data_IF_963702632077
#
_entry.id   IF_963702632077
#
_cell.length_a   1.000
_cell.length_b   1.000
_cell.length_c   1.000
_cell.angle_alpha   90.00
_cell.angle_beta   90.00
_cell.angle_gamma   90.00
#
_symmetry.space_group_name_H-M   'P 1'
#
loop_
_entity.id
_entity.type
_entity.pdbx_description
1 polymer ?
#
# COMPACT_ATOMS: atom_id res chain seq x y z
N UNK A 1 -7.07 23.83 1.53
CA UNK A 1 -7.35 22.53 2.12
C UNK A 1 -6.53 22.16 2.83
N UNK A 2 -5.07 21.56 1.77
CA UNK A 2 -3.99 20.81 2.52
C UNK A 2 -3.43 21.55 4.01
N UNK A 3 -2.69 22.84 3.17
CA UNK A 3 -2.42 23.61 4.56
C UNK A 3 -3.07 24.26 5.55
N UNK A 4 -4.21 24.28 5.63
CA UNK A 4 -5.12 24.24 6.84
C UNK A 4 -5.04 22.69 7.47
N UNK A 5 -5.79 21.77 6.89
CA UNK A 5 -5.11 20.41 7.86
C UNK A 5 -4.11 19.87 8.82
N UNK A 6 -2.78 20.51 7.40
CA UNK A 6 -1.46 20.34 8.15
C UNK A 6 -1.39 21.29 9.12
N UNK A 7 -1.20 22.62 9.34
CA UNK A 7 -1.67 23.16 10.48
C UNK A 7 -2.36 23.07 12.07
N UNK A 8 -3.94 22.14 11.35
CA UNK A 8 -4.08 21.36 13.05
C UNK A 8 -3.40 20.43 13.43
N UNK A 9 -2.82 19.75 12.41
CA UNK A 9 -2.01 18.52 12.70
C UNK A 9 -0.83 18.59 13.33
N UNK A 10 -0.24 20.06 13.06
CA UNK A 10 0.45 20.54 14.02
C UNK A 10 0.90 20.68 16.00
N UNK A 11 -0.31 20.64 16.39
CA UNK A 11 -0.58 20.21 17.67
C UNK A 11 -0.67 19.09 17.76
N UNK A 12 -0.83 17.63 17.24
CA UNK A 12 -1.07 16.19 17.23
C UNK A 12 0.16 15.76 17.57
N UNK A 13 0.13 14.45 17.86
CA UNK A 13 1.03 13.42 17.68
C UNK A 13 1.36 12.16 17.02
N UNK A 14 -0.20 12.29 16.26
CA UNK A 14 -0.54 11.23 15.40
C UNK A 14 -0.01 10.85 14.27
N UNK A 15 0.18 9.82 13.58
CA UNK A 15 0.87 9.01 12.51
C UNK A 15 -0.36 9.33 11.40
N UNK A 16 -1.99 9.84 11.90
CA UNK A 16 -2.89 9.49 11.10
C UNK A 16 -3.02 10.61 9.89
N UNK A 17 -2.64 11.48 10.27
CA UNK A 17 -2.38 12.55 8.98
C UNK A 17 -1.00 12.97 8.71
N UNK A 18 0.17 12.22 8.90
CA UNK A 18 1.75 12.61 8.35
C UNK A 18 1.16 12.62 6.76
N UNK A 19 0.58 12.58 6.38
CA UNK A 19 0.39 12.66 4.56
C UNK A 19 0.01 14.11 4.16
N UNK A 20 -0.87 14.61 5.02
CA UNK A 20 -0.78 16.32 5.02
C UNK A 20 0.39 17.16 5.40
N UNK A 21 0.78 16.63 6.07
CA UNK A 21 2.11 17.45 7.18
C UNK A 21 3.18 17.43 6.00
N UNK A 22 3.57 16.01 5.14
CA UNK A 22 4.43 15.83 4.42
C UNK A 22 4.16 16.18 3.28
N UNK A 23 2.99 16.18 2.83
CA UNK A 23 2.54 17.45 1.35
C UNK A 23 2.94 18.98 1.38
N UNK A 24 2.85 19.11 2.82
CA UNK A 24 2.46 20.68 2.74
C UNK A 24 4.01 21.25 3.44
N UNK A 25 4.77 20.32 3.57
CA UNK A 25 6.21 20.29 3.38
C UNK A 25 6.98 20.58 2.44
N UNK A 26 6.73 19.16 1.27
CA UNK A 26 6.93 18.95 -0.22
C UNK A 26 6.69 20.33 -0.74
N UNK A 27 5.25 20.93 -0.74
CA UNK A 27 4.90 22.48 -1.09
C UNK A 27 5.67 23.51 -0.66
N UNK A 28 5.65 23.50 0.53
CA UNK A 28 6.09 24.92 1.10
C UNK A 28 7.50 25.14 1.57
N UNK A 29 8.28 24.10 1.75
CA UNK A 29 9.72 23.39 2.20
C UNK A 29 9.52 24.53 3.98
N UNK A 30 8.29 25.03 4.40
CA UNK A 30 8.46 25.06 5.81
C UNK A 30 8.92 24.09 7.08
N UNK A 31 10.10 24.31 7.53
CA UNK A 31 10.68 23.56 8.49
C UNK A 31 9.94 23.18 9.49
N UNK A 32 8.76 23.93 9.89
CA UNK A 32 7.72 23.24 11.17
C UNK A 32 7.00 22.12 10.99
N UNK A 33 6.84 21.71 9.41
CA UNK A 33 6.16 20.40 9.33
C UNK A 33 7.57 19.70 9.19
N UNK A 34 8.63 19.51 8.69
CA UNK A 34 9.87 18.84 8.54
C UNK A 34 10.21 18.73 10.34
N UNK A 35 10.20 19.05 11.07
CA UNK A 35 10.51 18.96 12.39
C UNK A 35 8.97 18.29 13.46
N UNK A 36 8.08 18.51 12.46
CA UNK A 36 6.68 17.60 13.23
C UNK A 36 6.54 16.18 13.13
N UNK A 37 7.32 16.02 11.45
CA UNK A 37 6.98 14.84 10.91
C UNK A 37 7.93 13.93 11.49
N UNK A 38 9.34 14.47 11.76
CA UNK A 38 10.99 13.89 12.42
C UNK A 38 10.43 13.60 13.85
N UNK A 39 9.50 14.53 14.86
CA UNK A 39 9.41 14.38 16.48
C UNK A 39 7.87 12.80 15.97
N UNK A 40 7.03 13.46 14.85
CA UNK A 40 6.05 12.00 14.85
C UNK A 40 6.80 10.22 15.08
N UNK A 41 7.78 10.54 13.98
CA UNK A 41 8.23 9.26 13.38
C UNK A 41 9.15 9.00 14.64
N UNK A 42 9.97 9.30 15.13
CA UNK A 42 10.80 9.05 16.25
C UNK A 42 9.94 8.48 17.62
N UNK A 43 8.94 9.32 18.07
CA UNK A 43 8.15 8.51 18.82
C UNK A 43 7.21 7.49 18.47
N UNK A 44 6.89 7.20 16.96
CA UNK A 44 6.34 5.89 16.35
C UNK A 44 6.97 4.87 16.52
N UNK A 45 8.82 5.31 16.32
CA UNK A 45 9.25 4.17 16.21
C UNK A 45 9.59 3.45 18.17
N UNK A 46 8.94 4.23 18.80
CA UNK A 46 9.32 3.54 20.40
C UNK A 46 8.01 2.32 20.59
N UNK A 47 7.12 1.98 20.27
CA UNK A 47 6.14 1.24 20.36
C UNK A 47 7.06 -0.63 20.27
N UNK A 48 6.14 -1.02 21.16
CA UNK A 48 7.04 -2.57 20.79
C UNK A 48 6.08 -3.39 19.97
N UNK A 49 5.14 -3.16 19.82
CA UNK A 49 4.37 -3.43 18.30
C UNK A 49 3.34 -2.95 17.97
N UNK A 50 3.07 -2.82 16.53
CA UNK A 50 1.84 -2.08 15.78
C UNK A 50 0.39 -3.29 15.67
N UNK A 51 0.68 -4.26 15.89
CA UNK A 51 -0.42 -5.76 15.93
C UNK A 51 -1.40 -5.19 17.00
N UNK A 52 -2.49 -5.44 16.25
CA UNK A 52 -3.29 -5.11 17.42
C UNK A 52 -3.63 -6.44 18.89
N UNK A 53 -3.84 -6.43 20.14
CA UNK A 53 -3.77 -7.43 21.12
C UNK A 53 -4.87 -8.68 20.64
N UNK A 54 -5.71 -8.21 19.91
CA UNK A 54 -6.89 -9.15 19.12
C UNK A 54 -6.28 -10.50 18.02
N UNK A 55 -5.50 -9.47 17.25
CA UNK A 55 -4.88 -10.06 16.27
C UNK A 55 -3.77 -11.12 16.76
N UNK A 56 -3.00 -10.40 17.57
CA UNK A 56 -1.67 -11.23 18.49
C UNK A 56 -2.26 -12.34 19.18
N UNK A 57 -3.27 -12.25 19.99
CA UNK A 57 -3.99 -13.62 20.70
C UNK A 57 -4.52 -14.79 19.61
N UNK A 58 -4.45 -14.52 18.06
CA UNK A 58 -5.11 -15.61 17.13
C UNK A 58 -4.03 -16.55 16.80
N UNK A 59 -3.97 -17.64 16.58
CA UNK A 59 -3.20 -19.49 16.60
C UNK A 59 -3.37 -19.51 15.08
N UNK A 60 -2.79 -19.80 14.45
CA UNK A 60 -1.24 -18.38 14.77
C UNK A 60 -1.32 -17.19 14.95
N UNK A 61 -0.66 -16.51 15.57
CA UNK A 61 -1.02 -14.82 15.81
C UNK A 61 -0.67 -14.30 14.59
N UNK A 62 -1.30 -13.59 14.44
CA UNK A 62 -1.08 -12.48 13.31
C UNK A 62 0.05 -11.11 13.76
N UNK A 63 0.86 -11.06 13.19
CA UNK A 63 1.11 -9.98 13.69
C UNK A 63 1.07 -8.70 12.92
N UNK A 64 0.16 -8.61 11.68
CA UNK A 64 -0.28 -7.26 10.88
C UNK A 64 -1.60 -7.76 10.48
N UNK A 65 -2.18 -6.17 10.14
CA UNK A 65 -3.67 -6.36 9.43
C UNK A 65 -3.33 -4.78 8.70
N UNK A 66 -4.46 -5.00 7.84
CA UNK A 66 -5.07 -3.81 7.02
C UNK A 66 -4.39 -2.23 7.90
N UNK A 67 -4.90 -2.18 9.38
CA UNK A 67 -4.62 -0.75 10.30
C UNK A 67 -3.10 -1.13 10.41
N UNK A 68 -2.16 -1.93 10.32
CA UNK A 68 -0.54 -1.89 10.17
C UNK A 68 -0.13 -1.40 9.13
N UNK A 69 -1.10 -1.86 8.12
CA UNK A 69 -0.58 -1.63 6.29
C UNK A 69 -0.99 -0.03 6.26
N UNK A 70 -1.43 0.65 6.65
CA UNK A 70 -1.78 1.59 6.24
C UNK A 70 -0.69 2.57 7.20
N UNK A 71 -0.95 2.40 8.88
CA UNK A 71 0.57 2.70 9.70
C UNK A 71 2.34 2.87 8.48
N UNK A 72 2.09 1.64 8.08
CA UNK A 72 3.38 1.65 6.86
C UNK A 72 3.37 2.39 5.88
N UNK A 73 1.86 2.63 5.35
CA UNK A 73 2.30 3.64 4.26
C UNK A 73 2.43 4.97 4.33
N UNK A 74 1.51 5.62 5.85
CA UNK A 74 1.75 6.86 6.18
C UNK A 74 3.44 6.78 6.58
N UNK A 75 3.90 5.87 6.99
CA UNK A 75 5.39 5.92 7.80
C UNK A 75 6.20 6.29 7.00
N UNK A 76 6.29 5.54 5.65
CA UNK A 76 6.85 5.49 4.56
C UNK A 76 7.11 6.90 4.15
N UNK A 77 5.65 7.42 3.72
CA UNK A 77 5.54 9.07 3.13
C UNK A 77 6.46 9.88 4.09
N UNK A 78 5.86 10.11 5.10
CA UNK A 78 6.61 10.86 6.27
C UNK A 78 8.38 10.69 6.57
N UNK A 79 8.91 9.58 6.44
CA UNK A 79 10.20 9.13 5.76
C UNK A 79 10.84 10.14 4.88
N UNK A 80 10.07 9.47 4.06
CA UNK A 80 10.81 9.84 2.39
C UNK A 80 10.76 11.46 2.38
N UNK A 81 9.54 12.06 3.07
CA UNK A 81 9.63 13.53 2.62
C UNK A 81 10.55 14.45 3.74
N UNK A 82 11.03 14.01 4.69
CA UNK A 82 11.77 14.34 5.95
C UNK A 82 13.56 13.63 5.53
N UNK A 83 13.98 12.82 4.89
CA UNK A 83 14.45 12.26 4.47
C UNK A 83 16.11 12.97 4.41
N UNK A 84 15.73 14.10 4.23
CA UNK A 84 17.04 14.64 3.50
C UNK A 84 17.43 16.01 5.04
N UNK A 85 16.23 16.01 5.70
CA UNK A 85 16.58 16.74 6.95
C UNK A 85 16.98 16.00 8.10
N UNK A 86 16.71 14.31 7.58
CA UNK A 86 17.64 13.52 9.49
C UNK A 86 18.97 13.62 8.78
N UNK A 87 19.75 13.73 10.11
CA UNK A 87 20.66 12.56 10.57
C UNK A 87 21.56 11.42 9.58
N UNK A 88 22.34 10.96 9.26
CA UNK A 88 22.59 9.82 9.31
C UNK A 88 22.49 8.81 10.51
N UNK A 89 22.33 9.12 11.37
CA UNK A 89 22.46 8.22 13.23
C UNK A 89 20.68 8.77 13.18
N UNK A 90 19.79 9.26 12.68
CA UNK A 90 18.69 9.44 12.84
C UNK A 90 17.88 8.48 12.02
N UNK A 91 18.46 8.58 10.53
CA UNK A 91 17.85 8.06 9.26
C UNK A 91 17.89 6.46 9.57
N UNK A 92 19.37 6.00 10.13
CA UNK A 92 19.25 4.50 10.85
C UNK A 92 18.54 3.91 11.77
N UNK A 93 18.66 4.77 12.89
CA UNK A 93 17.42 4.91 13.80
C UNK A 93 16.30 4.58 13.48
N UNK A 94 15.54 5.46 12.52
CA UNK A 94 13.98 5.37 12.14
C UNK A 94 13.86 4.14 11.32
N UNK A 95 15.05 3.95 10.47
CA UNK A 95 14.24 2.79 9.00
C UNK A 95 14.57 1.52 10.01
N UNK A 96 15.69 1.19 11.33
CA UNK A 96 15.57 -0.02 11.92
C UNK A 96 14.10 -0.02 12.97
N UNK A 97 13.48 0.95 13.50
CA UNK A 97 12.29 0.82 14.18
C UNK A 97 11.31 0.74 13.03
N UNK A 98 11.13 1.29 12.11
CA UNK A 98 10.09 1.28 11.09
C UNK A 98 9.95 -0.18 10.12
N UNK A 99 11.45 -0.57 10.11
CA UNK A 99 11.51 -2.43 9.59
C UNK A 99 10.86 -3.31 10.49
N UNK A 100 11.05 -2.91 11.87
CA UNK A 100 10.77 -3.91 13.08
C UNK A 100 9.41 -3.86 13.21
N UNK A 101 8.57 -2.97 12.74
CA UNK A 101 7.13 -2.46 13.45
C UNK A 101 6.16 -2.73 12.46
N UNK A 102 6.61 -2.51 10.98
CA UNK A 102 5.72 -2.46 9.68
C UNK A 102 6.44 -3.20 8.42
N UNK A 103 7.62 -3.13 8.14
CA UNK A 103 8.00 -4.37 7.08
C UNK A 103 8.35 -5.37 7.50
N UNK A 104 8.88 -5.82 7.98
CA UNK A 104 9.11 -7.74 8.82
C UNK A 104 7.53 -7.81 9.12
N UNK A 105 6.84 -7.69 10.17
CA UNK A 105 5.41 -8.20 10.17
C UNK A 105 4.64 -8.10 8.64
N UNK A 106 4.66 -7.33 8.09
CA UNK A 106 3.21 -7.29 6.87
C UNK A 106 4.49 -8.37 6.46
N UNK A 107 5.35 -8.62 5.38
CA UNK A 107 5.95 -9.04 4.29
C UNK A 107 6.35 -10.62 5.07
N UNK A 108 6.21 -10.55 6.18
CA UNK A 108 6.60 -12.09 7.04
C UNK A 108 5.40 -12.91 6.81
N UNK A 109 3.94 -12.22 7.50
CA UNK A 109 2.79 -12.64 7.53
C UNK A 109 2.36 -13.02 5.92
N UNK A 110 2.47 -12.34 5.39
CA UNK A 110 1.96 -12.49 3.99
C UNK A 110 2.47 -12.94 2.83
N UNK A 111 3.86 -12.54 2.62
CA UNK A 111 4.98 -13.18 1.52
C UNK A 111 5.56 -14.35 1.98
N UNK A 112 6.61 -13.88 2.88
CA UNK A 112 8.21 -14.44 2.83
C UNK A 112 8.38 -15.61 3.49
N UNK A 113 7.37 -15.93 4.65
CA UNK A 113 7.26 -16.77 5.77
C UNK A 113 6.18 -18.03 5.53
N UNK A 114 6.54 -19.01 4.44
CA UNK A 114 5.45 -19.82 4.50
C UNK A 114 4.51 -20.83 5.20
N UNK A 115 5.01 -20.38 6.81
CA UNK A 115 4.01 -21.08 7.39
C UNK A 115 2.67 -20.30 7.88
N UNK A 116 3.13 -19.17 7.25
CA UNK A 116 1.47 -18.13 7.93
C UNK A 116 0.59 -18.17 6.99
N UNK A 117 -0.53 -17.72 7.47
CA UNK A 117 -2.04 -17.72 6.93
C UNK A 117 -1.95 -17.35 5.79
N UNK A 118 -1.47 -16.10 5.81
CA UNK A 118 -1.92 -15.10 4.74
C UNK A 118 0.02 -14.85 3.57
N UNK A 119 0.23 -15.99 3.79
CA UNK A 119 1.52 -16.50 2.71
C UNK A 119 1.08 -15.70 1.85
N UNK A 120 2.21 -16.69 0.45
CA UNK A 120 1.63 -16.97 -1.15
C UNK A 120 0.36 -18.04 -0.87
N UNK A 121 0.48 -18.95 -0.02
CA UNK A 121 -0.88 -20.19 -0.63
C UNK A 121 -2.26 -19.59 -0.12
N UNK A 122 -2.05 -18.38 0.24
CA UNK A 122 -3.68 -17.80 0.63
C UNK A 122 -3.72 -16.23 -0.01
N UNK A 123 -2.88 -15.86 -0.94
CA UNK A 123 -3.00 -14.53 -1.75
C UNK A 123 -3.68 -13.83 -2.14
N UNK A 124 -5.13 -14.77 -2.79
CA UNK A 124 -6.09 -14.62 -3.40
C UNK A 124 -7.14 -13.52 -3.07
N UNK A 125 -6.93 -12.44 -2.65
CA UNK A 125 -7.94 -11.51 -1.45
C UNK A 125 -6.97 -10.19 -1.53
N UNK A 126 -8.03 -8.89 -1.36
CA UNK A 126 -7.46 -7.77 -1.37
C UNK A 126 -6.40 -7.55 0.16
N UNK A 127 -6.87 -8.08 1.58
CA UNK A 127 -6.03 -8.03 2.25
C UNK A 127 -4.53 -8.01 1.86
N UNK A 128 -4.47 -9.38 0.94
CA UNK A 128 -2.69 -9.74 0.48
C UNK A 128 -2.14 -7.93 -0.25
N UNK A 129 -2.74 -7.77 -1.28
CA UNK A 129 -2.12 -6.72 -1.56
C UNK A 129 -1.97 -5.51 -0.40
N UNK A 130 -2.90 -4.93 0.24
CA UNK A 130 -2.82 -4.55 1.37
C UNK A 130 -1.57 -4.32 2.03
N UNK A 131 -1.47 -5.48 2.94
CA UNK A 131 -0.11 -5.84 3.48
C UNK A 131 1.01 -5.81 2.91
N UNK A 132 0.89 -6.40 1.64
CA UNK A 132 2.20 -6.52 1.24
C UNK A 132 2.58 -5.53 0.47
N UNK A 133 1.56 -4.81 -0.12
CA UNK A 133 2.33 -3.77 -1.19
C UNK A 133 2.32 -2.42 -0.26
N UNK A 134 1.80 -1.89 0.74
CA UNK A 134 2.48 -1.10 2.02
C UNK A 134 3.55 -1.42 2.54
N UNK A 135 3.80 -2.61 2.91
CA UNK A 135 4.87 -2.96 3.27
C UNK A 135 6.02 -3.02 2.19
N UNK A 136 5.85 -2.92 1.18
CA UNK A 136 7.03 -2.88 0.00
C UNK A 136 6.91 -1.46 0.06
N UNK A 137 6.18 -0.63 -0.16
CA UNK A 137 6.35 0.80 0.30
C UNK A 137 7.40 1.64 1.10
N UNK A 138 7.20 0.68 2.37
CA UNK A 138 7.47 1.66 3.56
C UNK A 138 9.60 0.61 3.22
N UNK A 139 9.24 -0.83 3.02
CA UNK A 139 10.69 -1.72 2.34
C UNK A 139 11.55 -0.67 1.48
N UNK A 140 10.65 0.22 0.10
CA UNK A 140 11.45 1.40 -0.17
C UNK A 140 12.34 2.47 0.18
N UNK A 141 11.26 2.81 1.14
CA UNK A 141 12.09 4.30 1.66
C UNK A 141 13.07 3.58 2.41
N UNK A 142 12.99 2.68 3.00
CA UNK A 142 14.15 2.58 3.79
C UNK A 142 15.32 1.70 3.27
N UNK A 143 15.23 1.36 1.96
CA UNK A 143 16.32 0.42 1.77
C UNK A 143 17.82 0.86 1.31
N UNK A 144 17.72 2.34 1.23
CA UNK A 144 19.12 3.08 1.75
C UNK A 144 20.11 2.62 2.86
N UNK A 145 19.28 2.55 3.73
CA UNK A 145 19.77 2.30 4.93
C UNK A 145 20.08 0.48 5.24
N UNK A 146 19.20 -0.40 4.99
CA UNK A 146 18.60 -1.78 5.69
C UNK A 146 18.77 -2.46 4.12
N UNK A 147 19.73 -3.08 3.80
CA UNK A 147 19.70 -4.23 2.84
C UNK A 147 18.61 -5.22 2.70
N UNK A 148 18.32 -5.75 3.90
CA UNK A 148 17.08 -6.47 3.80
C UNK A 148 15.43 -5.78 3.61
N UNK A 149 15.80 -4.62 3.73
CA UNK A 149 14.83 -3.80 3.39
C UNK A 149 14.63 -3.86 1.33
N UNK A 150 15.91 -3.65 1.15
CA UNK A 150 16.01 -3.58 0.07
C UNK A 150 15.64 -5.28 -1.07
N UNK A 151 15.83 -6.02 -0.25
CA UNK A 151 15.28 -7.92 -0.58
C UNK A 151 13.80 -7.95 -0.38
N UNK A 152 13.23 -7.31 0.66
CA UNK A 152 11.76 -7.24 1.04
C UNK A 152 11.26 -6.34 -0.25
N UNK A 153 12.00 -5.13 -0.38
CA UNK A 153 10.92 -4.58 -1.92
C UNK A 153 11.22 -5.20 -3.01
N UNK A 154 11.94 -5.96 -3.19
CA UNK A 154 12.41 -7.00 -4.63
C UNK A 154 11.59 -8.24 -4.36
N UNK A 155 11.00 -8.71 -3.22
CA UNK A 155 10.20 -9.90 -3.35
C UNK A 155 8.96 -9.10 -3.50
N UNK A 156 8.00 -8.24 -2.65
CA UNK A 156 7.58 -7.49 -3.44
C UNK A 156 7.12 -7.09 -5.16
N UNK A 157 7.93 -6.77 -5.60
CA UNK A 157 7.99 -6.74 -7.10
C UNK A 157 7.88 -7.95 -7.95
N UNK A 158 9.08 -9.39 -7.39
CA UNK A 158 8.74 -10.38 -8.16
C UNK A 158 7.69 -11.15 -8.07
N UNK A 159 6.81 -11.00 -6.87
CA UNK A 159 5.68 -11.97 -6.37
C UNK A 159 4.23 -10.96 -6.52
N UNK A 160 4.11 -9.90 -7.07
CA UNK A 160 3.05 -9.04 -7.47
C UNK A 160 1.72 -9.64 -8.35
N UNK A 161 2.81 -10.11 -9.78
CA UNK A 161 2.17 -10.42 -10.70
C UNK A 161 1.65 -11.91 -10.21
N UNK A 162 1.82 -12.33 -9.44
CA UNK A 162 0.99 -13.49 -9.05
C UNK A 162 -0.04 -13.04 -8.43
N UNK A 163 -0.29 -12.11 -7.95
CA UNK A 163 -1.69 -11.86 -6.82
C UNK A 163 -2.87 -11.90 -8.12
N UNK A 164 -2.14 -11.04 -9.92
CA UNK A 164 -3.50 -11.16 -10.56
C UNK A 164 -4.06 -12.55 -11.37
N UNK A 165 -2.68 -13.51 -11.48
CA UNK A 165 -3.21 -14.68 -11.88
C UNK A 165 -3.41 -15.92 -11.09
N UNK A 166 -3.35 -15.31 -9.76
CA UNK A 166 -3.55 -16.49 -8.29
C UNK A 166 -5.09 -17.12 -8.96
N UNK A 167 -4.59 -18.61 -8.61
CA UNK A 167 -6.10 -19.38 -9.22
C UNK A 167 -6.10 -20.49 -7.95
N UNK A 168 -6.73 -20.00 -7.32
CA UNK A 168 -6.85 -21.09 -5.55
C UNK A 168 -6.23 -20.27 -4.14
N UNK A 169 -7.54 -20.73 -3.29
CA UNK A 169 -6.80 -20.48 -2.01
C UNK A 169 -7.25 -21.37 -1.17
N UNK A 170 -7.39 -21.37 -0.06
CA UNK A 170 -7.80 -22.55 1.33
C UNK A 170 -8.78 -22.94 0.92
N UNK A 171 -10.03 -22.73 -0.16
CA UNK A 171 -11.29 -23.03 -0.52
C UNK A 171 -10.95 -23.57 -1.81
N UNK A 172 -10.18 -24.00 -2.57
CA UNK A 172 -9.60 -24.38 -4.17
C UNK A 172 -10.45 -24.45 -4.70
N UNK A 173 -11.72 -23.74 -5.10
CA UNK A 173 -12.54 -23.99 -5.65
C UNK A 173 -13.10 -22.53 -6.90
N UNK A 174 -12.67 -21.29 -6.74
CA UNK A 174 -12.84 -19.83 -6.99
C UNK A 174 -11.77 -19.83 -8.16
N UNK A 175 -12.15 -19.03 -9.21
CA UNK A 175 -11.47 -18.86 -10.39
C UNK A 175 -10.37 -17.80 -9.68
N UNK A 176 -9.71 -17.50 -10.99
CA UNK A 176 -8.29 -16.38 -10.75
C UNK A 176 -8.77 -15.34 -9.57
N UNK A 177 -8.06 -14.35 -9.45
CA UNK A 177 -8.25 -13.22 -8.67
C UNK A 177 -8.77 -12.28 -9.18
N UNK A 178 -8.33 -12.14 -10.85
CA UNK A 178 -8.87 -11.48 -11.72
C UNK A 178 -9.22 -12.38 -13.08
N UNK A 179 -10.25 -11.80 -13.70
CA UNK A 179 -10.11 -12.56 -15.09
C UNK A 179 -9.81 -11.51 -16.10
N UNK A 180 -9.69 -12.08 -17.19
CA UNK A 180 -8.93 -11.50 -18.39
C UNK A 180 -9.92 -10.30 -19.31
N UNK A 181 -10.67 -10.19 -18.46
CA UNK A 181 -11.10 -8.95 -18.70
C UNK A 181 -10.87 -7.59 -17.40
N UNK A 182 -10.24 -7.95 -16.26
CA UNK A 182 -10.27 -7.16 -15.26
C UNK A 182 -11.13 -7.10 -14.19
N UNK A 183 -12.20 -8.54 -14.38
CA UNK A 183 -12.67 -8.40 -12.87
C UNK A 183 -12.36 -9.16 -11.84
N UNK A 184 -12.48 -8.37 -10.95
CA UNK A 184 -11.63 -9.00 -9.48
C UNK A 184 -12.98 -10.30 -9.01
N UNK A 185 -12.81 -11.24 -8.49
CA UNK A 185 -14.36 -12.16 -7.94
C UNK A 185 -14.69 -11.98 -6.85
N UNK A 186 -14.04 -11.01 -5.95
CA UNK A 186 -14.40 -10.55 -4.38
C UNK A 186 -15.33 -9.45 -4.57
N UNK A 187 -15.59 -8.53 -5.38
CA UNK A 187 -16.29 -6.91 -5.60
C UNK A 187 -15.77 -6.33 -6.28
N UNK A 188 -16.19 -5.15 -6.76
CA UNK A 188 -15.55 -3.77 -7.15
C UNK A 188 -14.93 -2.96 -6.61
N UNK A 189 -15.63 -2.82 -5.07
CA UNK A 189 -15.06 -2.35 -4.34
C UNK A 189 -13.83 -2.51 -3.36
N UNK A 190 -13.85 -4.11 -3.54
CA UNK A 190 -12.27 -4.54 -3.38
C UNK A 190 -11.41 -4.61 -4.22
N UNK A 191 -11.58 -4.51 -5.68
CA UNK A 191 -10.37 -4.88 -6.93
C UNK A 191 -10.31 -3.47 -6.92
N UNK A 192 -11.00 -2.15 -7.19
CA UNK A 192 -10.40 -0.69 -6.90
C UNK A 192 -9.41 -0.62 -5.49
N UNK A 193 -9.83 -1.21 -4.26
CA UNK A 193 -9.15 -0.85 -3.23
C UNK A 193 -7.75 -1.79 -3.42
N UNK A 194 -7.51 -3.01 -3.73
CA UNK A 194 -6.14 -3.97 -3.76
C UNK A 194 -5.56 -3.12 -5.47
N UNK A 195 -5.85 -3.03 -6.23
CA UNK A 195 -5.59 -2.73 -7.87
C UNK A 195 -4.96 -1.17 -7.30
N UNK A 196 -5.19 -0.53 -6.56
CA UNK A 196 -4.91 1.37 -6.60
C UNK A 196 -3.54 0.96 -5.53
N UNK A 197 -3.98 -0.07 -4.67
CA UNK A 197 -2.24 -0.31 -3.67
C UNK A 197 -1.47 -0.67 -4.59
N UNK A 198 -1.51 -2.16 -5.26
CA UNK A 198 -0.67 -2.32 -6.22
C UNK A 198 -0.02 -1.81 -7.23
N UNK A 199 -1.28 -0.29 -7.49
CA UNK A 199 -0.17 0.63 -8.61
C UNK A 199 0.53 1.42 -7.63
N UNK A 200 -0.18 2.14 -6.82
CA UNK A 200 1.20 2.82 -5.69
C UNK A 200 2.37 1.98 -5.59
N UNK A 201 2.38 0.99 -5.33
CA UNK A 201 4.30 0.26 -5.31
C UNK A 201 4.76 0.23 -6.57
N UNK A 202 3.57 0.13 -7.75
CA UNK A 202 4.47 0.16 -9.12
C UNK A 202 5.10 1.57 -9.09
N UNK A 203 4.47 2.64 -9.03
CA UNK A 203 4.55 3.98 -8.89
C UNK A 203 5.96 4.43 -8.27
N UNK A 204 5.70 3.48 -6.79
CA UNK A 204 6.49 3.95 -6.18
C UNK A 204 7.77 3.35 -6.48
N UNK A 205 7.73 2.18 -7.14
CA UNK A 205 9.15 0.73 -7.38
C UNK A 205 9.79 2.00 -9.06
N UNK A 206 9.15 2.42 -9.47
CA UNK A 206 9.43 3.18 -10.99
C UNK A 206 10.45 4.18 -10.40
N UNK A 207 9.78 4.66 -9.45
CA UNK A 207 10.52 6.49 -8.93
C UNK A 207 11.74 6.19 -8.66
N UNK A 208 11.69 4.97 -7.94
CA UNK A 208 13.32 4.44 -7.44
C UNK A 208 14.10 3.72 -8.53
N UNK A 209 13.43 2.97 -9.30
CA UNK A 209 14.07 2.33 -10.67
C UNK A 209 13.69 2.60 -11.80
N UNK A 210 14.34 4.12 -11.99
CA UNK A 210 14.20 4.22 -13.35
C UNK A 210 14.87 3.83 -14.27
N UNK A 211 13.91 2.93 -15.74
CA UNK A 211 14.26 2.44 -16.12
C UNK A 211 14.23 0.97 -16.29
N UNK A 212 13.08 0.53 -15.39
CA UNK A 212 12.59 -1.02 -15.18
C UNK A 212 11.65 -1.19 -15.60
N UNK A 213 11.35 -1.75 -16.64
CA UNK A 213 9.82 -2.03 -17.13
C UNK A 213 9.24 -3.03 -15.84
N UNK A 214 7.90 -2.00 -15.68
CA UNK A 214 6.74 -3.07 -14.91
C UNK A 214 6.18 -4.60 -15.74
N UNK A 215 6.24 -5.08 -14.80
CA UNK A 215 5.89 -6.97 -15.09
C UNK A 215 4.63 -6.94 -16.42
N UNK A 216 4.74 -7.12 -17.33
CA UNK A 216 3.51 -7.44 -18.09
C UNK A 216 2.50 -8.24 -17.57
N UNK A 217 1.62 -7.45 -17.22
CA UNK A 217 0.09 -8.15 -16.29
C UNK A 217 -0.79 -8.02 -17.08
N UNK A 218 -1.42 -8.86 -18.25
CA UNK A 218 -2.63 -8.33 -19.03
C UNK A 218 -3.80 -8.34 -18.39
N UNK A 219 -3.99 -7.73 -17.64
CA UNK A 219 -5.42 -7.71 -16.31
C UNK A 219 -5.06 -6.07 -16.35
N UNK A 220 -3.82 -5.74 -16.36
CA UNK A 220 -4.20 -4.20 -15.78
C UNK A 220 -4.27 -3.32 -17.74
N UNK A 221 -4.15 -4.05 -18.78
CA UNK A 221 -4.71 -3.25 -19.52
C UNK A 221 -6.12 -3.19 -19.89
N UNK A 222 -6.72 -4.24 -19.20
CA UNK A 222 -8.32 -3.97 -19.41
C UNK A 222 -8.86 -3.84 -18.62
N UNK A 223 -8.54 -3.15 -17.37
CA UNK A 223 -8.92 -2.57 -15.98
C UNK A 223 -9.77 -0.93 -16.65
N UNK A 224 -9.40 -0.25 -17.43
CA UNK A 224 -10.09 0.95 -17.06
C UNK A 224 -11.41 0.73 -18.25
N UNK A 225 -11.49 -0.15 -19.29
CA UNK A 225 -12.44 -0.87 -20.05
C UNK A 225 -13.35 -1.52 -19.01
N UNK A 226 -12.92 -2.50 -18.13
CA UNK A 226 -13.76 -3.16 -17.26
C UNK A 226 -14.37 -1.87 -16.32
N UNK A 227 -13.66 -0.88 -15.85
CA UNK A 227 -14.50 -0.36 -14.47
C UNK A 227 -15.54 0.81 -16.11
N UNK A 228 -15.24 1.23 -16.90
CA UNK A 228 -16.36 1.52 -17.66
C UNK A 228 -17.16 0.80 -18.31
N UNK A 229 -17.13 -0.30 -18.21
CA UNK A 229 -18.67 -0.98 -18.64
C UNK A 229 -19.49 -1.72 -17.39
N UNK A 230 -18.57 -1.53 -15.84
CA UNK A 230 -19.40 -2.11 -15.04
C UNK A 230 -20.14 -0.53 -14.69
N UNK A 231 -19.95 0.41 -15.00
CA UNK A 231 -20.18 2.09 -14.27
C UNK A 231 -21.67 2.35 -15.19
N UNK A 232 -22.44 3.55 -14.28
CA UNK A 232 -23.57 3.81 -15.50
C UNK A 232 -24.04 5.30 -14.50
N UNK A 233 -24.20 5.98 -15.46
CA UNK A 233 -24.40 7.12 -14.93
C UNK A 233 -26.36 7.34 -14.89
N UNK A 234 -26.44 7.93 -13.97
CA UNK A 234 -27.93 8.23 -13.26
C UNK A 234 -27.73 9.33 -11.83
N UNK A 235 -29.03 10.30 -12.54
CA UNK A 235 -29.35 12.22 -12.12
C UNK A 235 -27.79 12.54 -10.93
N UNK A 236 -26.72 12.54 -12.67
CA UNK A 236 -25.56 13.29 -11.84
C UNK A 236 -24.67 12.95 -11.08
N UNK A 237 -24.43 10.99 -10.62
CA UNK A 237 -23.66 10.47 -10.25
C UNK A 237 -22.90 9.39 -11.32
N UNK A 238 -21.94 9.09 -10.93
CA UNK A 238 -21.42 7.38 -11.45
C UNK A 238 -22.37 6.62 -10.31
N UNK A 239 -22.88 5.76 -11.18
CA UNK A 239 -23.04 4.30 -10.02
C UNK A 239 -22.69 2.93 -11.27
N UNK A 240 -22.25 2.23 -10.17
CA UNK A 240 -21.64 1.00 -10.30
C UNK A 240 -22.72 -0.51 -10.13
N UNK A 241 -22.33 -1.27 -10.88
CA UNK A 241 -23.07 -2.60 -10.83
C UNK A 241 -22.11 -2.94 -9.69
N UNK A 242 -23.63 -3.43 -8.51
CA UNK A 242 -23.58 -4.15 -7.04
C UNK A 242 -23.32 -5.51 -7.05
N UNK A 243 -22.24 -6.01 -6.82
CA UNK A 243 -22.38 -7.32 -5.71
C UNK A 243 -21.24 -7.28 -4.86
N UNK A 244 -21.65 -8.63 -4.46
CA UNK A 244 -20.46 -8.91 -3.36
C UNK A 244 -20.30 -7.60 -2.11
N UNK A 245 -19.21 -7.66 -1.35
CA UNK A 245 -19.45 -6.19 -0.28
C UNK A 245 -19.01 -4.76 -1.24
N UNK A 246 -19.61 -4.62 -2.11
CA UNK A 246 -19.43 -3.55 -2.89
C UNK A 246 -20.78 -2.12 -2.30
N UNK A 247 -20.05 -0.86 -2.67
CA UNK A 247 -21.22 -0.11 -2.83
C UNK A 247 -21.73 1.10 -4.00
N UNK A 248 -22.82 0.94 -4.07
CA UNK A 248 -23.17 1.59 -5.58
C UNK A 248 -22.60 2.72 -6.28
N UNK A 249 -21.86 3.28 -5.99
CA UNK A 249 -21.10 4.16 -6.34
C UNK A 249 -19.68 4.13 -5.85
N UNK A 250 -18.85 3.60 -6.70
CA UNK A 250 -17.84 2.79 -6.59
C UNK A 250 -16.62 3.82 -8.00
N UNK A 251 -15.95 5.02 -7.55
CA UNK A 251 -15.51 5.34 -7.87
C UNK A 251 -13.73 4.53 -8.41
N UNK A 252 -13.72 4.38 -9.47
CA UNK A 252 -12.12 4.13 -9.81
C UNK A 252 -11.06 5.25 -10.74
N UNK A 253 -11.52 6.53 -10.23
CA UNK A 253 -10.59 7.47 -10.30
C UNK A 253 -9.34 6.98 -10.13
N UNK A 254 -8.86 6.94 -8.65
CA UNK A 254 -7.70 7.05 -8.49
C UNK A 254 -6.86 5.75 -9.16
N UNK A 255 -7.57 4.35 -9.28
CA UNK A 255 -6.45 3.57 -10.27
C UNK A 255 -6.36 3.78 -11.66
N UNK A 256 -6.91 4.63 -12.26
CA UNK A 256 -6.96 4.64 -13.78
C UNK A 256 -6.36 6.26 -13.64
N UNK A 257 -5.90 7.03 -12.53
CA UNK A 257 -4.84 8.05 -12.69
C UNK A 257 -3.57 7.37 -12.56
N UNK A 258 -3.54 6.34 -11.69
CA UNK A 258 -2.45 5.39 -11.57
C UNK A 258 -1.93 4.57 -12.97
N UNK A 259 -2.99 4.01 -13.27
CA UNK A 259 -2.41 3.18 -14.52
C UNK A 259 -1.87 4.44 -15.73
N UNK A 260 -2.78 5.42 -16.08
CA UNK A 260 -2.03 6.41 -16.31
C UNK A 260 -0.57 7.30 -16.23
N UNK A 261 0.32 6.84 -14.99
CA UNK A 261 1.20 7.59 -14.56
C UNK A 261 2.18 6.31 -14.89
N UNK A 262 1.45 4.99 -14.87
CA UNK A 262 2.86 4.13 -15.11
C UNK A 262 2.75 3.75 -16.65
N UNK A 263 1.77 4.69 -17.22
CA UNK A 263 2.09 4.81 -19.20
C UNK A 263 1.60 3.29 -19.69
N UNK A 264 0.34 2.63 -18.19
CA UNK A 264 -0.40 1.38 -18.76
C UNK A 264 -1.06 2.11 -20.60
N UNK A 265 -0.50 1.45 -21.58
CA UNK A 265 -1.49 1.60 -22.53
C UNK A 265 -2.74 0.93 -22.59
N UNK A 266 -4.49 1.41 -22.68
CA UNK A 266 -5.12 0.66 -22.74
C UNK A 266 -5.77 -0.10 -24.02
N UNK A 267 -6.16 -0.95 -24.13
CA UNK A 267 -7.16 -1.75 -25.25
C UNK A 267 -8.12 -0.87 -25.86
#
# INVERSE_FOLDING_TARGET
EIKQTAEKELKGNSLNKADYLSLAYLMTGEKVYADKLKAILLKTIEAETWGSAEMLARKPAWRSDLGLAHKAYLSAIAYDAVYNDLSASERKKIAKGLYRLGVEPLLGDWLLEPVRIHSLNSMGHNWWTSCVCMGGILALSLQNELPEAKEGAQAVYDYLPEWFNFAGDVLQQKAKTFDEAGGMYESLNYANFGIQEALQFYVAWKNVHPGVSLPDIPQLKNLSSFFAHVCYPRTGMLYSINFGDSHKNISAESSLMLLYALGVKHK
#
